data_IF_850484908247
#
_entry.id   IF_850484908247
#
_cell.length_a   1.000
_cell.length_b   1.000
_cell.length_c   1.000
_cell.angle_alpha   90.00
_cell.angle_beta   90.00
_cell.angle_gamma   90.00
#
_symmetry.space_group_name_H-M   'P 1'
#
loop_
_entity.id
_entity.type
_entity.pdbx_description
1 polymer ?
#
# COMPACT_ATOMS: atom_id res chain seq x y z
N UNK A 1 -13.53 -19.84 -5.43
CA UNK A 1 -12.13 -19.58 -5.92
C UNK A 1 -12.14 -20.07 -7.62
N UNK A 2 -13.33 -19.18 -7.99
CA UNK A 2 -13.25 -19.05 -9.68
C UNK A 2 -13.54 -17.31 -9.85
N UNK A 3 -14.18 -16.53 -9.19
CA UNK A 3 -14.35 -14.87 -9.70
C UNK A 3 -12.95 -14.36 -10.20
N UNK A 4 -11.59 -14.44 -9.87
CA UNK A 4 -10.52 -13.96 -9.80
C UNK A 4 -10.19 -14.77 -11.38
N UNK A 5 -10.04 -15.81 -11.54
CA UNK A 5 -9.84 -16.72 -13.07
C UNK A 5 -11.28 -16.28 -13.77
N UNK A 6 -12.21 -16.32 -13.51
CA UNK A 6 -13.45 -15.62 -14.13
C UNK A 6 -13.39 -15.05 -14.98
N UNK A 7 -12.80 -13.47 -13.86
CA UNK A 7 -12.07 -12.15 -14.87
C UNK A 7 -11.00 -12.49 -15.16
N UNK A 8 -10.14 -13.23 -15.44
CA UNK A 8 -8.90 -13.19 -16.03
C UNK A 8 -7.73 -12.63 -15.28
N UNK A 9 -8.27 -12.96 -13.78
CA UNK A 9 -6.94 -12.34 -12.60
C UNK A 9 -5.76 -13.39 -12.79
N UNK A 10 -4.95 -12.97 -13.08
CA UNK A 10 -4.35 -14.01 -11.87
C UNK A 10 -3.77 -14.22 -10.61
N UNK A 11 -3.91 -15.40 -10.21
CA UNK A 11 -3.75 -15.30 -9.11
C UNK A 11 -1.85 -15.73 -8.36
N UNK A 12 -1.26 -14.87 -7.81
CA UNK A 12 0.22 -15.49 -7.51
C UNK A 12 0.12 -15.84 -6.45
N UNK A 13 0.91 -17.12 -6.44
CA UNK A 13 1.22 -17.89 -5.42
C UNK A 13 2.27 -17.30 -4.79
N UNK A 14 1.75 -17.61 -3.06
CA UNK A 14 3.02 -16.38 -1.96
C UNK A 14 2.80 -17.61 -0.83
N UNK A 15 4.20 -17.75 -0.44
CA UNK A 15 4.42 -18.42 0.89
C UNK A 15 3.93 -17.58 1.73
N UNK A 16 3.43 -18.54 2.68
CA UNK A 16 2.79 -17.88 4.03
C UNK A 16 3.92 -17.27 4.91
N UNK A 17 3.63 -16.26 5.53
CA UNK A 17 4.41 -15.39 6.45
C UNK A 17 5.00 -14.45 5.90
N UNK A 18 5.26 -14.17 4.46
CA UNK A 18 5.88 -13.86 3.59
C UNK A 18 5.76 -11.89 3.36
N UNK A 19 5.34 -11.35 4.08
CA UNK A 19 5.22 -10.17 3.92
C UNK A 19 6.62 -9.29 3.12
N UNK A 20 7.72 -9.92 2.98
CA UNK A 20 8.95 -9.27 2.22
C UNK A 20 8.42 -9.64 0.70
N UNK A 21 7.44 -10.92 0.12
CA UNK A 21 7.43 -11.07 -0.95
C UNK A 21 6.24 -10.40 -2.01
N UNK A 22 5.56 -9.48 -0.79
CA UNK A 22 4.27 -8.73 -1.41
C UNK A 22 4.49 -7.28 -1.30
N UNK A 23 4.56 -6.71 -2.67
CA UNK A 23 5.26 -5.34 -2.81
C UNK A 23 4.42 -4.59 -2.24
N UNK A 24 2.74 -4.94 -2.07
CA UNK A 24 2.15 -3.65 -1.30
C UNK A 24 2.23 -3.08 0.18
N UNK A 25 3.20 -4.28 0.60
CA UNK A 25 3.92 -3.89 2.21
C UNK A 25 5.08 -3.25 1.90
N UNK A 26 5.44 -3.06 1.14
CA UNK A 26 6.80 -2.29 0.94
C UNK A 26 5.73 -0.74 0.18
N UNK A 27 4.42 -0.84 -0.15
CA UNK A 27 4.26 0.96 -0.40
C UNK A 27 3.04 1.33 0.76
N UNK A 28 2.73 0.24 1.57
CA UNK A 28 2.35 0.74 2.97
C UNK A 28 3.34 1.43 3.94
N UNK A 29 4.60 0.72 3.67
CA UNK A 29 5.69 1.23 4.61
C UNK A 29 6.08 2.80 4.31
N UNK A 30 6.00 3.41 2.89
CA UNK A 30 6.27 4.55 2.01
C UNK A 30 5.27 5.44 2.65
N UNK A 31 3.70 4.95 2.48
CA UNK A 31 2.96 5.67 2.77
C UNK A 31 2.61 6.08 4.53
N UNK A 32 3.40 5.25 5.32
CA UNK A 32 2.97 5.49 6.49
C UNK A 32 4.15 6.26 6.89
N UNK A 33 5.18 6.32 6.48
CA UNK A 33 6.55 7.03 6.78
C UNK A 33 6.04 8.81 6.17
N UNK A 34 5.35 8.77 5.20
CA UNK A 34 4.56 9.70 4.80
C UNK A 34 3.94 10.56 5.66
N UNK A 35 2.83 10.04 6.18
CA UNK A 35 1.89 10.01 7.19
C UNK A 35 2.40 10.86 8.37
N UNK A 36 3.20 9.72 9.20
CA UNK A 36 3.94 10.05 9.92
C UNK A 36 4.85 11.33 10.15
N UNK A 37 5.37 11.70 9.18
CA UNK A 37 6.16 12.89 8.57
C UNK A 37 5.11 14.22 8.77
N UNK A 38 3.59 14.16 8.45
CA UNK A 38 2.98 15.17 8.57
C UNK A 38 1.75 15.28 9.59
N UNK A 39 1.59 14.23 10.28
CA UNK A 39 0.15 14.31 11.05
C UNK A 39 0.81 13.92 11.79
N UNK A 40 -0.51 14.56 13.36
CA UNK A 40 -0.09 13.54 14.50
C UNK A 40 -0.81 12.18 14.77
N UNK A 41 -0.71 11.19 14.20
CA UNK A 41 -1.30 10.12 13.67
C UNK A 41 -2.68 9.54 14.52
N UNK A 42 -2.18 9.69 15.64
CA UNK A 42 -2.84 9.28 17.05
C UNK A 42 -4.07 10.30 17.29
N UNK A 43 -3.83 11.60 16.71
CA UNK A 43 -5.01 12.44 17.06
C UNK A 43 -6.18 12.39 15.55
N UNK A 44 -5.59 11.86 14.25
CA UNK A 44 -6.29 11.46 13.15
C UNK A 44 -7.73 10.71 13.55
N UNK A 45 -9.25 11.04 13.24
CA UNK A 45 -10.32 10.34 13.12
C UNK A 45 -9.88 9.49 11.54
N UNK A 46 -10.70 8.18 11.92
CA UNK A 46 -11.09 7.28 10.46
C UNK A 46 -10.79 8.32 9.30
N UNK A 47 -11.83 8.66 9.60
CA UNK A 47 -12.11 10.09 7.98
C UNK A 47 -10.76 10.85 7.61
N UNK A 48 -10.38 11.44 8.60
CA UNK A 48 -9.21 12.12 8.01
C UNK A 48 -7.76 11.18 8.25
N UNK A 49 -7.91 10.17 8.54
CA UNK A 49 -7.10 8.68 8.20
C UNK A 49 -6.83 8.41 6.59
N UNK A 50 -7.81 8.17 6.27
CA UNK A 50 -8.18 8.30 4.64
C UNK A 50 -8.01 9.09 4.19
N UNK A 51 -8.34 10.54 4.35
CA UNK A 51 -8.13 11.80 3.68
C UNK A 51 -6.44 11.76 3.68
N UNK A 52 -5.92 11.23 4.82
CA UNK A 52 -4.23 11.22 5.00
C UNK A 52 -3.17 10.63 4.11
N UNK A 53 -4.21 9.25 4.30
CA UNK A 53 -3.61 7.90 2.86
C UNK A 53 -3.59 8.52 1.27
N UNK A 54 -5.17 9.02 1.23
CA UNK A 54 -4.58 9.54 0.03
C UNK A 54 -3.69 10.85 0.05
N UNK A 55 -3.52 11.51 0.09
CA UNK A 55 -2.90 12.49 0.18
C UNK A 55 -1.10 11.72 0.32
N UNK A 56 -0.95 11.15 0.86
CA UNK A 56 -0.21 9.94 0.94
C UNK A 56 0.50 9.87 -0.39
N UNK A 57 -0.28 8.73 -1.09
CA UNK A 57 -0.84 8.33 -2.16
C UNK A 57 -0.15 9.25 -3.51
N UNK A 58 -0.94 10.22 -3.46
CA UNK A 58 -0.87 11.70 -4.16
C UNK A 58 0.52 12.31 -4.80
N UNK A 59 1.45 12.23 -3.21
CA UNK A 59 2.64 12.52 -3.04
C UNK A 59 3.62 11.61 -3.19
N UNK A 60 3.66 10.60 -3.21
CA UNK A 60 4.52 9.63 -3.43
C UNK A 60 4.68 9.48 -4.99
N UNK A 61 6.54 9.83 -5.23
CA UNK A 61 6.90 9.61 -6.68
C UNK A 61 6.28 8.17 -7.38
N UNK A 62 6.06 8.11 -8.56
CA UNK A 62 5.84 6.92 -9.35
C UNK A 62 6.88 6.35 -9.33
N UNK A 63 8.45 6.54 -9.48
CA UNK A 63 9.66 5.70 -9.21
C UNK A 63 9.73 5.19 -8.16
N UNK A 64 9.11 5.37 -6.90
CA UNK A 64 9.27 4.78 -6.11
C UNK A 64 8.28 3.85 -6.00
N UNK A 65 7.07 3.82 -6.21
CA UNK A 65 6.31 2.46 -6.62
C UNK A 65 7.02 1.78 -7.52
N UNK A 66 7.44 1.74 -8.60
CA UNK A 66 7.66 1.02 -9.73
C UNK A 66 9.37 0.16 -9.26
N UNK A 67 10.09 1.17 -8.54
CA UNK A 67 11.00 0.24 -7.25
C UNK A 67 10.68 -1.28 -6.76
N UNK A 68 9.20 -1.15 -5.90
CA UNK A 68 9.24 -2.58 -5.04
C UNK A 68 8.36 -3.24 -5.92
N UNK A 69 8.41 -3.25 -7.27
CA UNK A 69 7.96 -4.42 -8.53
C UNK A 69 8.90 -5.16 -9.29
N UNK A 70 10.05 -4.72 -8.80
CA UNK A 70 11.15 -5.19 -9.99
C UNK A 70 12.32 -6.61 -9.42
#
# INVERSE_FOLDING_TARGET
MTYLRDHGIEVLDWAPYSPDLNSIENIWALLELWIEGHYEVEKLSPQQLEEAILAAWEALPEEEVIKVFR
#
